data_IF_621286558020
#
_entry.id   IF_621286558020
#
_cell.length_a   1.000
_cell.length_b   1.000
_cell.length_c   1.000
_cell.angle_alpha   90.00
_cell.angle_beta   90.00
_cell.angle_gamma   90.00
#
_symmetry.space_group_name_H-M   'P 1'
#
loop_
_entity.id
_entity.type
_entity.pdbx_description
1 polymer ?
#
# COMPACT_ATOMS: atom_id res chain seq x y z
N UNK A 1 21.71 -16.87 -23.94
CA UNK A 1 22.05 -15.74 -22.98
C UNK A 1 21.18 -14.64 -23.30
N UNK A 2 21.08 -14.46 -24.65
CA UNK A 2 19.46 -13.04 -24.85
C UNK A 2 18.32 -13.57 -24.06
N UNK A 3 18.23 -14.50 -23.74
CA UNK A 3 16.44 -14.77 -23.16
C UNK A 3 16.94 -14.37 -21.74
N UNK A 4 17.84 -14.64 -21.12
CA UNK A 4 18.13 -14.65 -19.38
C UNK A 4 18.59 -13.03 -19.41
N UNK A 5 18.65 -12.41 -20.36
CA UNK A 5 18.83 -10.78 -20.47
C UNK A 5 17.90 -9.90 -20.37
N UNK A 6 16.85 -10.47 -21.58
CA UNK A 6 15.39 -9.99 -21.14
C UNK A 6 14.68 -10.16 -20.24
N UNK A 7 14.59 -11.59 -19.46
CA UNK A 7 14.27 -11.61 -18.51
C UNK A 7 14.77 -10.74 -17.06
N UNK A 8 16.33 -10.69 -17.03
CA UNK A 8 16.61 -9.39 -16.48
C UNK A 8 15.96 -8.13 -16.50
N UNK A 9 16.12 -7.71 -17.63
CA UNK A 9 15.19 -6.18 -18.26
C UNK A 9 14.05 -6.65 -17.34
N UNK A 10 13.00 -7.36 -17.41
CA UNK A 10 11.71 -7.30 -17.44
C UNK A 10 11.36 -6.97 -16.09
N UNK A 11 12.57 -7.71 -15.41
CA UNK A 11 12.48 -7.78 -14.07
C UNK A 11 12.76 -6.70 -13.54
N UNK A 12 13.99 -5.48 -14.26
CA UNK A 12 14.50 -4.62 -13.45
C UNK A 12 13.11 -2.97 -13.45
N UNK A 13 12.04 -3.51 -14.82
CA UNK A 13 11.73 -2.40 -15.14
C UNK A 13 10.05 -2.71 -14.45
N UNK A 14 9.76 -3.93 -14.28
CA UNK A 14 8.57 -4.45 -13.15
C UNK A 14 9.27 -3.96 -11.81
N UNK A 15 10.50 -3.93 -11.34
CA UNK A 15 11.07 -2.91 -10.05
C UNK A 15 10.53 -1.68 -9.83
N UNK A 16 11.15 -1.25 -10.80
CA UNK A 16 10.85 0.25 -11.53
C UNK A 16 9.99 0.84 -11.39
N UNK A 17 9.05 0.10 -11.75
CA UNK A 17 7.42 0.76 -11.92
C UNK A 17 6.73 0.40 -10.56
N UNK A 18 7.34 -0.67 -9.71
CA UNK A 18 6.89 -0.91 -8.97
C UNK A 18 7.23 0.22 -7.67
N UNK A 19 8.49 0.47 -7.48
CA UNK A 19 9.52 1.77 -6.93
C UNK A 19 8.65 2.75 -6.92
N UNK A 20 8.41 3.03 -8.19
CA UNK A 20 7.43 4.69 -8.61
C UNK A 20 5.89 4.45 -8.52
N UNK A 21 5.40 3.22 -8.10
CA UNK A 21 4.16 3.39 -7.94
C UNK A 21 3.64 3.32 -6.62
N UNK A 22 4.87 2.92 -5.66
CA UNK A 22 4.71 2.89 -4.12
C UNK A 22 5.19 4.45 -3.84
N UNK A 23 5.98 5.06 -4.36
CA UNK A 23 6.45 6.04 -4.16
C UNK A 23 5.01 7.32 -3.87
N UNK A 24 3.84 6.61 -4.47
CA UNK A 24 2.60 7.76 -3.44
C UNK A 24 1.99 7.42 -2.87
N UNK A 25 2.45 6.04 -1.56
CA UNK A 25 2.22 6.00 -0.92
C UNK A 25 2.71 6.14 0.44
N UNK A 26 2.51 6.48 1.27
CA UNK A 26 3.41 7.19 2.75
C UNK A 26 3.10 5.58 3.66
N UNK A 27 4.84 5.47 3.86
CA UNK A 27 5.04 4.21 4.90
C UNK A 27 4.97 4.26 6.50
N UNK A 28 3.82 3.41 6.64
CA UNK A 28 3.37 3.33 8.46
C UNK A 28 4.32 2.53 9.13
N UNK A 29 4.53 1.20 8.38
CA UNK A 29 5.41 0.39 9.01
C UNK A 29 6.58 -0.48 8.30
N UNK A 30 7.74 -0.61 9.31
CA UNK A 30 8.95 -1.09 8.74
C UNK A 30 9.25 -2.30 9.47
N UNK A 31 9.47 -3.52 8.88
CA UNK A 31 10.19 -4.36 9.76
C UNK A 31 11.46 -5.26 9.21
N UNK A 32 12.60 -5.22 9.49
CA UNK A 32 13.29 -6.01 8.44
C UNK A 32 14.15 -7.13 9.48
N UNK A 33 13.89 -8.10 8.99
CA UNK A 33 14.48 -9.73 9.09
C UNK A 33 15.25 -9.54 8.15
N UNK A 34 16.89 -9.36 8.67
CA UNK A 34 17.79 -9.47 7.64
C UNK A 34 17.98 -8.66 6.29
N UNK A 35 17.76 -9.79 5.08
CA UNK A 35 17.82 -9.23 4.19
C UNK A 35 16.63 -8.91 3.62
N UNK A 36 15.28 -9.52 4.05
CA UNK A 36 13.79 -9.15 3.71
C UNK A 36 13.45 -8.12 4.56
N UNK A 37 12.49 -7.27 3.90
CA UNK A 37 12.43 -6.08 4.43
C UNK A 37 10.49 -5.99 4.41
N UNK A 38 9.90 -6.38 5.55
CA UNK A 38 8.44 -6.02 5.17
C UNK A 38 8.10 -4.13 5.32
N UNK A 39 7.60 -3.95 4.64
CA UNK A 39 7.18 -2.40 4.58
C UNK A 39 5.39 -2.69 4.36
N UNK A 40 4.60 -2.13 5.42
CA UNK A 40 3.31 -1.44 5.14
C UNK A 40 2.99 -0.22 4.94
N UNK A 41 2.48 0.25 3.68
CA UNK A 41 2.17 1.32 2.99
C UNK A 41 0.74 1.93 2.98
N UNK A 42 0.67 3.04 3.07
CA UNK A 42 -0.85 3.75 3.39
C UNK A 42 -1.64 4.79 1.97
N UNK A 43 -2.02 4.84 1.59
CA UNK A 43 -2.58 5.58 0.28
C UNK A 43 -4.54 6.10 1.18
N UNK A 44 -4.75 7.04 0.85
CA UNK A 44 -5.74 7.54 1.12
C UNK A 44 -6.55 8.46 -0.02
N UNK A 45 -8.07 8.14 -0.55
CA UNK A 45 -8.02 8.91 -1.33
C UNK A 45 -9.64 8.75 -1.56
N UNK A 46 -9.95 9.40 -3.36
CA UNK A 46 -11.39 9.10 -3.26
C UNK A 46 -11.60 8.29 -4.70
N UNK A 47 -12.24 7.29 -4.51
CA UNK A 47 -12.11 6.08 -5.25
C UNK A 47 -13.04 5.89 -6.13
N UNK A 48 -13.06 6.12 -7.46
CA UNK A 48 -14.26 6.05 -8.39
C UNK A 48 -14.67 4.47 -8.21
N UNK A 49 -16.15 4.50 -7.49
CA UNK A 49 -16.45 2.98 -7.82
C UNK A 49 -17.81 3.12 -9.05
N UNK A 50 -17.79 1.96 -9.69
CA UNK A 50 -18.67 1.57 -10.67
C UNK A 50 -20.24 2.46 -10.87
N UNK A 51 -20.28 3.36 -11.46
CA UNK A 51 -21.70 4.31 -11.29
C UNK A 51 -23.26 3.81 -10.64
N UNK A 52 -23.49 2.25 -10.99
CA UNK A 52 -24.48 1.60 -10.36
C UNK A 52 -24.10 1.68 -8.89
N UNK A 53 -23.59 1.76 -8.50
CA UNK A 53 -23.24 1.64 -6.73
C UNK A 53 -23.00 3.18 -6.47
N UNK A 54 -22.23 3.80 -6.61
CA UNK A 54 -22.54 5.31 -6.21
C UNK A 54 -21.80 6.14 -7.32
N UNK A 55 -22.70 7.41 -7.79
CA UNK A 55 -22.21 8.41 -8.46
C UNK A 55 -21.61 9.36 -8.07
N UNK A 56 -21.21 9.64 -6.21
CA UNK A 56 -20.12 10.36 -6.12
C UNK A 56 -19.29 9.13 -5.17
N UNK A 57 -17.75 9.73 -5.66
CA UNK A 57 -16.43 9.23 -5.26
C UNK A 57 -16.14 8.79 -3.70
N UNK A 58 -16.25 7.65 -3.40
CA UNK A 58 -15.96 7.43 -1.80
C UNK A 58 -14.66 7.43 -1.44
N UNK A 59 -14.57 7.65 -0.51
CA UNK A 59 -13.12 8.01 0.38
C UNK A 59 -12.84 6.48 1.15
N UNK A 60 -11.81 6.03 0.64
CA UNK A 60 -11.17 4.94 1.30
C UNK A 60 -9.64 4.77 1.50
N UNK A 61 -9.41 4.07 2.36
CA UNK A 61 -8.31 4.19 3.28
C UNK A 61 -7.38 2.85 2.32
N UNK A 62 -6.25 2.39 1.92
CA UNK A 62 -5.83 1.62 1.52
C UNK A 62 -4.52 1.25 1.68
N UNK A 63 -4.32 -0.11 1.97
CA UNK A 63 -3.28 -0.34 2.99
C UNK A 63 -2.17 -1.80 2.01
N UNK A 64 -1.28 -1.25 2.15
CA UNK A 64 -0.10 -2.08 0.71
C UNK A 64 1.11 -2.76 1.90
N UNK A 65 0.74 -4.37 1.83
CA UNK A 65 2.01 -4.90 2.72
C UNK A 65 3.03 -5.14 1.53
N UNK A 66 4.09 -4.97 1.76
CA UNK A 66 4.89 -4.93 0.24
C UNK A 66 6.66 -5.67 1.43
N UNK A 67 6.57 -6.83 0.41
CA UNK A 67 7.97 -7.84 0.48
C UNK A 67 9.14 -7.11 -0.40
N UNK A 68 10.45 -7.29 0.39
CA UNK A 68 11.54 -6.11 -0.45
C UNK A 68 12.41 -7.26 0.30
N UNK A 69 13.22 -8.07 -0.82
CA UNK A 69 14.45 -8.68 -0.65
C UNK A 69 15.87 -7.66 -1.30
N UNK A 70 16.87 -7.44 -0.26
CA UNK A 70 17.93 -6.30 -0.99
C UNK A 70 17.41 -5.29 -1.53
N UNK A 71 16.09 -4.60 -0.78
CA UNK A 71 15.69 -3.21 -1.54
C UNK A 71 14.50 -3.77 -3.02
N UNK A 72 14.61 -4.85 -4.03
CA UNK A 72 14.10 -5.07 -4.59
C UNK A 72 12.75 -6.00 -3.93
N UNK A 73 11.62 -5.24 -4.87
CA UNK A 73 10.45 -5.44 -4.34
C UNK A 73 9.64 -6.75 -4.87
N UNK A 74 10.00 -8.14 -4.03
CA UNK A 74 9.46 -9.52 -4.26
C UNK A 74 7.51 -9.63 -4.70
N UNK A 75 7.32 -9.18 -3.82
CA UNK A 75 5.31 -9.11 -3.64
C UNK A 75 5.35 -7.96 -2.92
N UNK A 76 3.70 -7.95 -3.53
CA UNK A 76 2.78 -6.74 -2.77
C UNK A 76 1.50 -7.64 -2.74
N UNK A 77 0.93 -6.83 -1.82
CA UNK A 77 -0.88 -7.19 -1.46
C UNK A 77 -1.25 -5.74 -0.81
N UNK A 78 -2.58 -6.06 -1.47
CA UNK A 78 -3.08 -4.43 -0.94
C UNK A 78 -5.13 -5.29 -0.57
N UNK A 79 -4.96 -3.82 -0.16
CA UNK A 79 -6.50 -3.96 1.24
C UNK A 79 -6.83 -2.67 0.87
N UNK A 80 -8.47 -2.31 0.69
CA UNK A 80 -8.91 -0.79 0.88
C UNK A 80 -9.90 -1.70 2.18
N UNK A 81 -10.18 0.07 2.49
CA UNK A 81 -11.39 -0.01 3.49
C UNK A 81 -12.18 0.99 3.34
N UNK A 82 -13.75 1.03 3.16
CA UNK A 82 -14.43 2.27 2.66
C UNK A 82 -14.43 3.29 4.23
N UNK A 83 -13.71 4.31 4.21
CA UNK A 83 -14.14 5.32 5.20
C UNK A 83 -15.56 5.59 5.19
N UNK A 84 -15.76 6.68 6.02
CA UNK A 84 -17.28 7.09 6.27
C UNK A 84 -17.65 8.56 5.16
N UNK A 85 -18.40 8.96 4.55
CA UNK A 85 -18.66 9.87 3.50
C UNK A 85 -18.11 11.36 4.47
N UNK A 86 -18.72 11.51 5.52
CA UNK A 86 -18.17 12.69 6.48
C UNK A 86 -16.65 13.02 6.37
N UNK A 87 -15.98 11.56 6.05
CA UNK A 87 -14.22 12.12 5.76
C UNK A 87 -13.81 12.86 4.44
N UNK A 88 -14.36 12.26 3.84
CA UNK A 88 -14.60 13.13 2.45
C UNK A 88 -13.82 15.06 2.64
N UNK A 89 -14.29 15.61 3.43
CA UNK A 89 -13.42 16.99 3.68
C UNK A 89 -12.30 16.99 4.02
N UNK A 90 -12.11 15.94 4.92
CA UNK A 90 -10.59 15.94 5.92
C UNK A 90 -9.48 15.02 5.80
N UNK A 91 -9.76 13.97 4.51
CA UNK A 91 -8.82 12.79 3.72
C UNK A 91 -7.35 12.67 4.83
N UNK A 92 -6.83 13.36 4.50
CA UNK A 92 -5.26 14.03 5.09
C UNK A 92 -5.02 14.01 6.59
N UNK A 93 -6.43 14.33 7.01
CA UNK A 93 -6.33 14.80 8.78
C UNK A 93 -6.49 13.22 9.16
N UNK A 94 -6.99 11.77 8.12
CA UNK A 94 -7.42 10.69 9.22
C UNK A 94 -5.86 10.36 9.32
N UNK A 95 -6.01 9.83 10.56
CA UNK A 95 -4.94 9.29 11.48
C UNK A 95 -4.71 7.83 10.58
N UNK A 96 -3.60 7.15 10.51
CA UNK A 96 -3.44 5.38 10.28
C UNK A 96 -4.47 4.80 11.20
N UNK A 97 -4.21 5.51 12.36
CA UNK A 97 -5.14 4.67 13.44
C UNK A 97 -6.44 4.50 13.79
N UNK A 98 -7.08 5.66 13.31
CA UNK A 98 -8.02 5.73 13.14
C UNK A 98 -9.23 4.69 12.93
N UNK A 99 -8.68 3.81 11.70
CA UNK A 99 -9.43 3.00 11.20
C UNK A 99 -8.58 1.29 11.23
N UNK A 100 -7.23 2.01 12.03
CA UNK A 100 -6.65 0.53 12.17
C UNK A 100 -7.19 -1.01 12.69
N UNK A 101 -8.57 -1.01 13.03
CA UNK A 101 -9.21 -1.96 13.96
C UNK A 101 -9.83 -2.63 12.41
N UNK A 102 -10.08 -2.16 11.62
CA UNK A 102 -11.27 -2.50 10.20
C UNK A 102 -9.99 -3.41 8.98
N UNK A 103 -8.81 -2.99 9.12
CA UNK A 103 -7.60 -3.79 8.47
C UNK A 103 -7.35 -5.37 9.26
N UNK A 104 -6.80 -5.92 8.62
CA UNK A 104 -6.43 -7.45 9.05
C UNK A 104 -5.38 -7.12 9.92
N UNK A 105 -4.52 -8.03 11.36
CA UNK A 105 -3.79 -7.79 11.90
C UNK A 105 -2.68 -7.40 10.95
N UNK A 106 -2.66 -8.06 10.04
CA UNK A 106 -1.07 -7.79 9.39
C UNK A 106 -0.91 -6.95 8.88
N UNK A 107 -1.59 -6.01 8.61
CA UNK A 107 -1.84 -4.83 8.17
C UNK A 107 -2.13 -3.70 9.21
N UNK A 108 -2.55 -3.96 10.50
CA UNK A 108 -2.72 -2.52 11.55
C UNK A 108 -1.35 -2.20 12.36
N UNK A 109 -1.67 -1.31 12.75
CA UNK A 109 -0.12 -0.52 13.23
C UNK A 109 0.47 -1.78 14.45
N UNK A 110 0.75 -2.45 14.40
CA UNK A 110 1.42 -2.86 15.54
C UNK A 110 2.01 -2.18 16.77
N UNK A 111 0.99 -2.15 17.54
CA UNK A 111 0.98 -1.09 19.04
C UNK A 111 2.39 -0.74 19.07
N UNK A 112 3.18 0.67 18.68
CA UNK A 112 4.70 0.96 18.88
C UNK A 112 4.44 1.45 20.15
N UNK A 113 4.71 0.40 21.00
CA UNK A 113 5.51 -0.06 22.25
C UNK A 113 6.60 -0.07 22.12
N UNK A 114 8.04 0.75 22.00
CA UNK A 114 9.42 1.00 21.98
C UNK A 114 9.40 2.19 21.05
#
# INVERSE_FOLDING_TARGET
MLIATFILIALALRALYLQAWLGSSVRIRTERKGWLTCEVRRRVGMEKIPHYVSEIPVPREERIQVFRLLGIVLWHSEMSVALPNAAGEGLENIAPQDYDLQFPSWLRLANSAG
#
